data_IF_029641743598
#
_entry.id   IF_029641743598
#
_cell.length_a   1.000
_cell.length_b   1.000
_cell.length_c   1.000
_cell.angle_alpha   90.00
_cell.angle_beta   90.00
_cell.angle_gamma   90.00
#
_symmetry.space_group_name_H-M   'P 1'
#
loop_
_entity.id
_entity.type
_entity.pdbx_description
1 polymer ?
#
# COMPACT_ATOMS: atom_id res chain seq x y z
N UNK A 1 -9.91 9.42 7.08
CA UNK A 1 -9.72 8.15 6.18
C UNK A 1 -10.92 7.30 6.19
N UNK A 2 -11.32 7.25 5.33
CA UNK A 2 -12.97 6.44 4.76
C UNK A 2 -12.68 5.25 5.07
N UNK A 3 -13.62 4.10 5.33
CA UNK A 3 -13.85 3.02 5.70
C UNK A 3 -13.24 2.20 5.13
N UNK A 4 -13.70 2.54 3.60
CA UNK A 4 -12.99 1.80 2.16
C UNK A 4 -11.18 1.85 2.03
N UNK A 5 -10.69 2.93 2.75
CA UNK A 5 -9.52 2.97 2.70
C UNK A 5 -8.84 2.72 3.76
N UNK A 6 -9.35 2.51 5.18
CA UNK A 6 -8.74 1.44 6.33
C UNK A 6 -8.69 0.06 6.05
N UNK A 7 -9.65 -0.51 5.18
CA UNK A 7 -9.61 -1.49 4.89
C UNK A 7 -8.77 -2.21 3.90
N UNK A 8 -8.33 -1.19 2.59
CA UNK A 8 -7.13 -0.99 1.72
C UNK A 8 -6.02 -1.45 2.28
N UNK A 9 -5.91 -0.62 3.75
CA UNK A 9 -4.25 -0.35 4.65
C UNK A 9 -4.42 -1.40 5.26
N UNK A 10 -5.50 -2.43 5.62
CA UNK A 10 -5.41 -3.71 6.48
C UNK A 10 -4.77 -4.60 5.14
N UNK A 11 -5.48 -4.77 4.26
CA UNK A 11 -4.93 -5.49 3.26
C UNK A 11 -3.60 -5.57 2.83
N UNK A 12 -2.87 -4.60 2.60
CA UNK A 12 -1.92 -4.13 2.24
C UNK A 12 -0.65 -4.12 3.28
N UNK A 13 -0.92 -4.00 4.80
CA UNK A 13 0.01 -4.52 6.01
C UNK A 13 -0.29 -5.73 5.85
N UNK A 14 -1.56 -6.48 5.72
CA UNK A 14 -1.70 -7.97 5.90
C UNK A 14 -0.61 -8.53 4.84
N UNK A 15 -0.40 -8.20 3.73
CA UNK A 15 0.15 -8.70 2.32
C UNK A 15 1.82 -8.71 2.82
N UNK A 16 2.23 -7.08 3.38
CA UNK A 16 3.22 -7.55 3.79
C UNK A 16 4.27 -7.86 4.95
N UNK A 17 3.08 -8.41 5.95
CA UNK A 17 3.48 -9.22 6.92
C UNK A 17 4.31 -10.03 6.96
N UNK A 18 4.54 -10.82 5.80
CA UNK A 18 5.56 -11.93 5.39
C UNK A 18 6.89 -11.47 4.83
N UNK A 19 7.18 -9.94 4.89
CA UNK A 19 8.35 -9.55 4.12
C UNK A 19 9.84 -9.93 3.94
N UNK A 20 9.81 -10.69 5.45
CA UNK A 20 11.26 -11.38 5.48
C UNK A 20 11.15 -12.66 4.67
N UNK A 21 11.91 -12.78 3.48
CA UNK A 21 11.94 -14.45 3.19
C UNK A 21 10.48 -14.19 2.12
N UNK A 22 10.01 -13.02 1.83
CA UNK A 22 8.40 -13.36 1.17
C UNK A 22 8.43 -13.74 -0.22
N UNK A 23 7.46 -13.66 -0.84
CA UNK A 23 7.49 -13.70 -2.31
C UNK A 23 7.39 -12.18 -2.67
N UNK A 24 7.18 -11.92 -3.89
CA UNK A 24 7.72 -10.81 -4.47
C UNK A 24 6.50 -9.94 -4.46
N UNK A 25 5.32 -10.46 -4.09
CA UNK A 25 4.02 -9.94 -3.62
C UNK A 25 4.29 -9.18 -2.44
N UNK A 26 4.83 -10.06 -1.47
CA UNK A 26 4.99 -9.62 -0.03
C UNK A 26 5.58 -8.21 -0.33
N UNK A 27 6.74 -8.02 -0.60
CA UNK A 27 7.66 -7.34 -0.97
C UNK A 27 7.39 -6.06 -1.22
N UNK A 28 6.87 -6.48 -2.12
CA UNK A 28 5.97 -4.85 -3.25
C UNK A 28 5.12 -4.17 -2.17
N UNK A 29 3.87 -4.80 -1.41
CA UNK A 29 3.43 -4.36 -0.62
C UNK A 29 4.26 -3.61 0.43
N UNK A 30 4.86 -4.38 1.01
CA UNK A 30 5.89 -3.76 1.87
C UNK A 30 6.49 -2.19 1.43
N UNK A 31 6.87 -2.79 0.18
CA UNK A 31 7.62 -0.93 -0.22
C UNK A 31 6.77 -0.26 -0.60
N UNK A 32 5.66 -0.46 -1.07
CA UNK A 32 4.33 0.64 -1.03
C UNK A 32 4.05 1.14 -0.32
N UNK A 33 3.93 0.14 1.09
CA UNK A 33 3.40 1.02 2.37
C UNK A 33 4.73 2.23 2.85
N UNK A 34 5.89 1.68 2.44
CA UNK A 34 7.21 2.65 2.89
C UNK A 34 7.04 3.37 2.30
N UNK A 35 6.43 3.65 0.90
CA UNK A 35 6.79 4.73 0.07
C UNK A 35 5.30 6.00 0.40
N UNK A 36 4.58 4.93 0.58
CA UNK A 36 3.26 5.92 1.07
C UNK A 36 3.21 6.75 2.20
N UNK A 37 4.02 5.83 3.57
CA UNK A 37 3.63 6.18 4.53
C UNK A 37 5.07 7.09 5.33
N UNK A 38 6.44 6.97 4.78
CA UNK A 38 7.54 7.65 5.00
C UNK A 38 8.38 8.12 3.98
N UNK A 39 7.48 8.09 2.61
CA UNK A 39 8.28 9.14 1.62
C UNK A 39 9.94 8.26 0.74
N UNK A 40 9.55 7.15 1.32
CA UNK A 40 10.91 5.97 0.81
C UNK A 40 11.30 6.18 -0.49
N UNK A 41 12.22 6.02 -0.94
CA UNK A 41 12.50 5.70 -2.95
C UNK A 41 12.03 4.64 -3.32
N UNK A 42 11.33 4.43 -3.62
CA UNK A 42 11.00 2.63 -4.23
C UNK A 42 10.61 2.83 -5.90
N UNK A 43 10.56 1.60 -6.48
CA UNK A 43 10.24 1.43 -8.15
C UNK A 43 8.81 1.46 -7.66
N UNK A 44 7.72 2.62 -7.61
CA UNK A 44 5.94 1.94 -7.52
C UNK A 44 5.37 1.30 -8.41
N UNK A 45 6.12 1.29 -9.98
CA UNK A 45 5.01 0.84 -10.82
C UNK A 45 5.45 -0.26 -10.85
N UNK A 46 7.10 -1.00 -10.84
CA UNK A 46 7.45 -1.95 -10.83
C UNK A 46 6.92 -2.60 -9.78
N UNK A 47 6.63 -2.44 -8.50
CA UNK A 47 6.11 -3.06 -7.00
C UNK A 47 5.03 -3.08 -7.31
N UNK A 48 4.09 -2.51 -7.70
CA UNK A 48 2.41 -2.60 -8.19
C UNK A 48 2.17 -3.43 -8.87
N UNK A 49 2.70 -3.48 -9.74
CA UNK A 49 2.21 -4.75 -10.99
C UNK A 49 2.71 -6.41 -10.33
N UNK A 50 3.17 -6.15 -9.38
CA UNK A 50 3.79 -7.72 -8.81
C UNK A 50 2.98 -8.18 -7.79
N UNK A 51 2.10 -6.90 -7.33
CA UNK A 51 1.04 -7.59 -6.01
C UNK A 51 -0.26 -7.63 -6.93
N UNK A 52 -1.04 -8.95 -6.49
CA UNK A 52 -2.05 -9.34 -6.75
C UNK A 52 -3.31 -8.33 -7.04
N UNK A 53 -4.98 -8.75 -7.66
CA UNK A 53 -5.79 -7.92 -7.91
C UNK A 53 -6.28 -7.29 -6.03
N UNK A 54 -6.52 -8.20 -5.65
CA UNK A 54 -6.68 -7.45 -3.90
C UNK A 54 -5.39 -6.14 -3.57
N UNK A 55 -4.62 -6.81 -3.90
CA UNK A 55 -3.07 -5.82 -3.67
C UNK A 55 -3.41 -4.42 -4.38
N UNK A 56 -3.40 -4.79 -5.53
CA UNK A 56 -3.61 -3.39 -6.90
C UNK A 56 -4.79 -2.94 -6.09
N UNK A 57 -5.87 -2.84 -5.95
CA UNK A 57 -7.17 -2.59 -5.86
C UNK A 57 -7.10 -1.88 -4.70
N UNK A 58 -6.46 -2.10 -3.25
CA UNK A 58 -6.15 -1.67 -1.73
C UNK A 58 -5.15 -0.30 -2.34
N UNK A 59 -4.30 -0.26 -3.15
CA UNK A 59 -3.29 0.60 -3.60
C UNK A 59 -3.97 2.25 -4.24
N UNK A 60 -4.82 1.58 -5.06
CA UNK A 60 -5.92 2.14 -5.65
C UNK A 60 -6.62 3.03 -4.84
N UNK A 61 -7.32 2.52 -3.79
CA UNK A 61 -8.09 3.28 -3.13
C UNK A 61 -7.65 4.10 -2.03
N UNK A 62 -6.21 3.66 -1.79
CA UNK A 62 -5.59 4.79 -1.24
C UNK A 62 -4.69 5.95 -1.97
N UNK A 63 -4.86 5.68 -3.36
CA UNK A 63 -4.80 6.77 -3.82
C UNK A 63 -5.68 7.87 -4.19
N UNK A 64 -7.09 7.21 -4.43
CA UNK A 64 -7.78 7.86 -4.63
C UNK A 64 -8.09 8.57 -3.28
N UNK A 65 -8.27 8.14 -1.93
CA UNK A 65 -7.87 8.89 -0.83
C UNK A 65 -7.43 10.25 -0.47
N UNK A 66 -6.44 10.04 -1.35
CA UNK A 66 -5.47 11.40 -1.12
C UNK A 66 -5.94 12.02 -2.32
N UNK A 67 -6.41 11.99 -3.25
CA UNK A 67 -6.58 12.84 -4.26
C UNK A 67 -7.63 13.84 -3.51
N UNK A 68 -8.86 13.63 -2.86
CA UNK A 68 -9.89 13.33 -2.10
C UNK A 68 -9.65 14.69 -0.93
N UNK A 69 -8.36 14.21 -0.48
CA UNK A 69 -8.04 15.03 1.16
C UNK A 69 -8.47 13.97 2.15
N UNK A 70 -8.98 13.36 2.04
CA UNK A 70 -9.30 12.19 3.19
C UNK A 70 -8.27 11.53 3.90
N UNK A 71 -7.32 11.58 3.41
CA UNK A 71 -6.23 10.89 3.77
C UNK A 71 -4.51 11.15 3.64
N UNK A 72 -4.47 11.72 5.12
CA UNK A 72 -2.81 12.36 5.49
C UNK A 72 -1.64 11.30 5.23
N UNK A 73 -0.38 11.17 5.14
CA UNK A 73 0.32 10.47 5.12
C UNK A 73 0.41 10.02 6.46
N UNK A 74 0.50 11.22 7.76
CA UNK A 74 0.35 10.60 9.08
C UNK A 74 -0.56 9.73 9.27
N UNK A 75 -1.80 9.31 8.90
CA UNK A 75 -3.22 8.65 8.94
C UNK A 75 -2.29 7.16 8.28
N UNK A 76 -1.62 6.78 8.07
CA UNK A 76 -0.99 5.79 7.56
C UNK A 76 0.04 5.08 8.37
N UNK A 77 0.09 5.25 9.68
CA UNK A 77 0.95 5.27 10.65
C UNK A 77 0.12 4.34 11.40
#
# INVERSE_FOLDING_TARGET
MTAASKEALVTLRRTARGHAGASSGETAAWEILANLRDGAEVDFAGNFVRLDSCGKRAVVQLLLDFTTGGTGLSELN
#
